data_IF_500612879058
#
_entry.id   IF_500612879058
#
_cell.length_a   1.000
_cell.length_b   1.000
_cell.length_c   1.000
_cell.angle_alpha   90.00
_cell.angle_beta   90.00
_cell.angle_gamma   90.00
#
_symmetry.space_group_name_H-M   'P 1'
#
loop_
_entity.id
_entity.type
_entity.pdbx_description
1 polymer ?
#
# COMPACT_ATOMS: atom_id res chain seq x y z
N UNK A 1 41.70 -17.66 26.76
CA UNK A 1 41.38 -16.46 27.31
C UNK A 1 39.81 -17.04 28.07
N UNK A 2 39.55 -16.65 29.06
CA UNK A 2 38.74 -17.00 29.50
C UNK A 2 37.31 -16.95 29.15
N UNK A 3 36.33 -17.58 29.07
CA UNK A 3 35.16 -18.06 28.67
C UNK A 3 34.02 -17.35 30.22
N UNK A 4 33.00 -16.81 29.58
CA UNK A 4 32.47 -16.07 30.43
C UNK A 4 30.81 -16.74 30.06
N UNK A 5 29.81 -17.05 31.14
CA UNK A 5 28.79 -17.66 31.01
C UNK A 5 27.73 -17.15 31.63
N UNK A 6 26.75 -17.11 31.35
CA UNK A 6 25.57 -17.27 32.52
C UNK A 6 24.86 -15.66 32.44
N UNK A 7 23.91 -15.53 32.29
CA UNK A 7 22.84 -15.04 33.63
C UNK A 7 21.56 -15.33 32.37
N UNK A 8 20.86 -15.80 32.87
CA UNK A 8 19.43 -16.58 32.68
C UNK A 8 18.09 -16.04 33.56
N UNK A 9 17.34 -15.32 33.09
CA UNK A 9 16.56 -14.11 34.14
C UNK A 9 15.32 -15.25 33.57
N UNK A 10 14.27 -16.18 34.43
CA UNK A 10 13.61 -16.69 34.84
C UNK A 10 12.34 -15.49 35.17
N UNK A 11 11.43 -15.45 34.66
CA UNK A 11 10.08 -14.85 34.78
C UNK A 11 9.28 -15.94 35.51
N UNK A 12 8.80 -15.53 36.81
CA UNK A 12 7.94 -16.64 38.07
C UNK A 12 6.44 -15.67 37.55
N UNK A 13 5.59 -16.48 37.23
CA UNK A 13 4.12 -16.56 37.70
C UNK A 13 3.80 -16.38 38.62
N UNK A 14 2.86 -15.29 38.65
CA UNK A 14 2.13 -14.53 39.79
C UNK A 14 0.70 -15.41 39.73
N UNK A 15 -0.09 -15.72 39.69
CA UNK A 15 -1.39 -15.95 39.77
C UNK A 15 -1.53 -15.53 41.60
N UNK A 16 -2.58 -14.39 41.40
CA UNK A 16 -3.85 -13.97 43.03
C UNK A 16 -4.77 -13.50 42.79
N UNK A 17 -5.99 -14.87 42.88
CA UNK A 17 -6.99 -14.88 43.05
C UNK A 17 -7.48 -13.99 44.50
N UNK A 18 -8.82 -13.55 44.57
CA UNK A 18 -9.75 -13.13 46.08
C UNK A 18 -9.39 -11.73 46.68
N UNK A 19 -10.02 -11.13 46.24
CA UNK A 19 -11.07 -10.74 47.37
C UNK A 19 -12.53 -10.79 46.99
N UNK A 20 -13.32 -11.18 48.04
CA UNK A 20 -15.00 -10.71 47.54
C UNK A 20 -16.03 -10.31 48.11
N UNK A 21 -17.32 -10.14 47.83
CA UNK A 21 -18.36 -9.58 48.14
C UNK A 21 -18.58 -7.45 48.09
N UNK A 22 -19.73 -7.31 47.26
CA UNK A 22 -20.67 -6.34 47.70
C UNK A 22 -21.93 -6.16 47.58
N UNK A 23 -22.74 -6.44 47.98
CA UNK A 23 -23.91 -7.07 48.05
C UNK A 23 -25.20 -5.65 47.55
N UNK A 24 -26.01 -5.92 46.74
CA UNK A 24 -27.27 -4.84 46.52
C UNK A 24 -26.83 -3.37 46.90
N UNK A 25 -27.84 -2.36 46.06
CA UNK A 25 -29.27 -2.15 46.50
C UNK A 25 -30.23 -1.41 45.09
N UNK A 26 -30.90 -1.26 45.32
CA UNK A 26 -31.97 -0.17 43.89
C UNK A 26 -31.86 -0.77 42.64
N UNK A 27 -33.24 -1.54 42.22
CA UNK A 27 -34.38 -1.24 41.90
C UNK A 27 -34.93 -0.45 40.59
N UNK A 28 -35.49 -1.10 39.99
CA UNK A 28 -36.70 -0.95 39.30
C UNK A 28 -37.30 0.29 38.92
N UNK A 29 -37.08 0.82 37.30
CA UNK A 29 -38.08 1.59 36.46
C UNK A 29 -37.68 0.78 35.41
N UNK A 30 -38.58 0.07 35.41
CA UNK A 30 -39.35 -0.75 33.85
C UNK A 30 -40.30 0.03 33.59
N UNK A 31 -40.16 1.28 32.84
CA UNK A 31 -41.41 1.96 32.28
C UNK A 31 -41.49 1.42 30.73
N UNK A 32 -42.54 0.68 30.78
CA UNK A 32 -43.28 0.23 29.47
C UNK A 32 -43.37 1.21 28.64
N UNK A 33 -42.88 0.88 27.12
CA UNK A 33 -42.89 1.24 26.29
C UNK A 33 -44.15 0.95 25.52
N UNK A 34 -45.07 1.56 25.03
CA UNK A 34 -46.28 1.23 24.48
C UNK A 34 -46.02 0.68 23.21
N UNK A 35 -46.27 -0.49 22.68
CA UNK A 35 -46.28 -0.82 21.04
C UNK A 35 -46.58 -0.17 20.41
N UNK A 36 -46.09 0.52 19.13
CA UNK A 36 -46.84 1.18 18.42
C UNK A 36 -47.87 0.55 17.45
N UNK A 37 -49.31 1.29 17.59
CA UNK A 37 -50.04 0.39 16.72
C UNK A 37 -50.37 -0.13 15.20
N UNK A 38 -51.01 -1.30 14.94
CA UNK A 38 -51.06 -1.71 13.60
C UNK A 38 -51.30 -1.20 12.63
N UNK A 39 -50.26 -0.93 11.33
CA UNK A 39 -50.24 -0.25 10.20
C UNK A 39 -51.73 -0.40 9.77
N UNK A 40 -53.22 -0.25 9.73
CA UNK A 40 -53.96 -0.24 8.71
C UNK A 40 -53.94 -0.06 7.54
N UNK A 41 -53.37 -0.78 6.40
CA UNK A 41 -53.30 -0.17 5.06
C UNK A 41 -54.61 -0.25 4.88
N UNK A 42 -55.88 0.79 4.70
CA UNK A 42 -56.61 1.35 3.98
C UNK A 42 -56.59 2.29 3.20
N UNK A 43 -56.08 1.18 1.90
CA UNK A 43 -56.00 1.95 0.23
C UNK A 43 -57.66 2.95 0.03
N UNK A 44 -57.26 3.76 0.62
CA UNK A 44 -58.40 4.94 -0.64
C UNK A 44 -58.31 5.23 -1.68
N UNK A 45 -59.07 4.91 -2.56
CA UNK A 45 -58.82 4.84 -3.85
C UNK A 45 -59.41 6.56 -3.96
N UNK A 46 -58.39 7.29 -4.51
CA UNK A 46 -58.49 8.60 -4.84
C UNK A 46 -59.13 9.31 -6.21
N UNK A 47 -59.28 10.37 -6.53
CA UNK A 47 -60.08 10.46 -7.92
C UNK A 47 -59.18 10.69 -9.07
N UNK A 48 -59.78 9.98 -10.09
CA UNK A 48 -58.89 9.53 -11.24
C UNK A 48 -58.88 11.19 -11.87
N UNK A 49 -57.34 11.83 -11.75
CA UNK A 49 -56.72 13.02 -11.83
C UNK A 49 -56.73 12.09 -13.39
N UNK A 50 -57.53 12.17 -14.64
CA UNK A 50 -57.53 11.99 -16.26
C UNK A 50 -56.22 13.54 -16.41
N UNK A 51 -54.95 13.30 -16.34
CA UNK A 51 -54.14 14.59 -17.04
C UNK A 51 -53.96 13.81 -18.22
N UNK A 52 -54.56 14.98 -18.93
CA UNK A 52 -54.21 15.23 -20.16
C UNK A 52 -52.58 15.23 -20.80
N UNK A 53 -52.17 13.68 -21.57
CA UNK A 53 -50.89 13.43 -21.65
C UNK A 53 -51.03 14.78 -23.31
N UNK A 54 -49.91 15.58 -22.84
CA UNK A 54 -49.79 16.53 -24.42
C UNK A 54 -48.38 16.79 -24.58
N UNK A 55 -47.94 15.71 -25.45
CA UNK A 55 -46.91 16.37 -25.90
C UNK A 55 -45.58 15.08 -25.18
N UNK A 56 -45.58 13.85 -25.37
CA UNK A 56 -44.59 13.17 -25.47
C UNK A 56 -43.35 13.37 -25.87
N UNK A 57 -42.74 14.06 -26.04
CA UNK A 57 -40.89 14.52 -26.28
C UNK A 57 -40.26 13.39 -26.28
N UNK A 58 -39.59 12.70 -27.12
CA UNK A 58 -38.99 11.56 -26.95
C UNK A 58 -38.00 12.03 -26.03
N UNK A 59 -37.84 11.46 -24.55
CA UNK A 59 -36.63 11.67 -23.57
C UNK A 59 -35.64 11.37 -24.85
N UNK A 60 -34.79 12.23 -24.79
CA UNK A 60 -33.20 12.06 -25.22
C UNK A 60 -32.59 10.55 -24.31
N UNK A 61 -32.42 9.74 -24.17
CA UNK A 61 -31.54 8.75 -23.26
C UNK A 61 -30.76 9.96 -22.47
N UNK A 62 -29.95 9.59 -21.31
CA UNK A 62 -29.67 10.62 -20.50
C UNK A 62 -28.26 10.74 -21.08
N UNK A 63 -26.97 12.16 -21.21
CA UNK A 63 -25.89 11.79 -22.38
C UNK A 63 -25.14 10.90 -21.57
N UNK A 64 -24.65 10.41 -22.28
CA UNK A 64 -23.59 9.39 -21.60
C UNK A 64 -22.18 9.65 -21.08
N UNK A 65 -22.01 9.52 -19.88
CA UNK A 65 -21.06 10.77 -18.75
C UNK A 65 -19.86 10.56 -19.40
N UNK A 66 -19.61 11.57 -19.90
CA UNK A 66 -18.10 11.70 -20.44
C UNK A 66 -16.94 11.50 -19.96
N UNK A 67 -16.36 10.40 -20.21
CA UNK A 67 -14.77 9.53 -19.73
C UNK A 67 -14.32 10.92 -18.83
N UNK A 68 -13.86 11.45 -17.73
CA UNK A 68 -13.40 12.48 -17.06
C UNK A 68 -11.76 11.90 -16.89
N UNK A 69 -11.07 12.69 -17.66
CA UNK A 69 -9.70 12.56 -17.68
C UNK A 69 -9.01 13.31 -16.21
N UNK A 70 -8.27 13.07 -15.31
CA UNK A 70 -7.92 14.20 -14.47
C UNK A 70 -6.60 13.95 -14.85
N UNK A 71 -6.40 15.11 -14.41
CA UNK A 71 -4.29 15.85 -14.43
C UNK A 71 -3.71 14.67 -12.97
N UNK A 72 -3.16 14.32 -13.46
CA UNK A 72 -1.16 13.78 -12.67
C UNK A 72 -0.40 13.90 -13.36
N UNK A 73 0.53 13.60 -12.17
CA UNK A 73 1.97 13.28 -12.80
C UNK A 73 2.46 11.95 -11.91
N UNK A 74 3.13 11.34 -12.32
CA UNK A 74 4.12 10.22 -11.80
C UNK A 74 5.15 10.86 -11.05
N UNK A 75 5.90 10.29 -9.54
CA UNK A 75 7.07 10.64 -9.37
C UNK A 75 7.91 9.18 -9.65
N UNK A 76 9.47 9.46 -9.41
CA UNK A 76 10.73 8.79 -9.96
C UNK A 76 10.15 7.18 -9.45
N UNK A 77 9.62 7.19 -7.74
CA UNK A 77 8.82 6.22 -7.55
C UNK A 77 7.76 5.57 -8.14
N UNK A 78 7.19 6.07 -9.37
CA UNK A 78 5.82 5.94 -9.91
C UNK A 78 4.76 5.93 -9.26
N UNK A 79 4.84 6.63 -7.81
CA UNK A 79 3.50 7.22 -7.12
C UNK A 79 3.11 8.75 -8.19
N UNK A 80 1.77 8.02 -7.88
CA UNK A 80 0.93 9.36 -8.70
C UNK A 80 0.97 10.09 -8.15
N UNK A 81 0.52 11.69 -8.36
CA UNK A 81 0.19 13.21 -7.90
C UNK A 81 -0.63 13.62 -8.73
N UNK A 82 -1.98 13.84 -8.10
CA UNK A 82 -2.85 14.96 -8.88
C UNK A 82 -3.26 15.90 -7.88
N UNK A 83 -3.11 17.03 -8.51
CA UNK A 83 -3.78 18.67 -7.96
C UNK A 83 -4.76 18.65 -8.82
N UNK A 84 -5.41 17.93 -9.34
CA UNK A 84 -6.78 18.11 -10.04
C UNK A 84 -8.08 19.03 -9.58
N UNK A 85 -8.82 20.19 -9.70
CA UNK A 85 -9.64 21.14 -8.99
C UNK A 85 -11.12 19.72 -8.72
N UNK A 86 -11.10 19.15 -10.11
CA UNK A 86 -12.48 18.77 -9.76
C UNK A 86 -12.40 17.15 -8.74
N UNK A 87 -10.93 16.72 -8.65
CA UNK A 87 -10.31 15.79 -7.50
C UNK A 87 -10.63 16.07 -6.53
N UNK A 88 -10.25 17.65 -6.16
CA UNK A 88 -10.64 18.23 -4.85
C UNK A 88 -12.18 18.41 -4.40
N UNK A 89 -12.98 18.73 -5.45
CA UNK A 89 -14.23 19.77 -5.40
C UNK A 89 -15.13 19.86 -5.85
N UNK A 90 -14.97 18.73 -6.31
CA UNK A 90 -16.33 17.73 -7.35
C UNK A 90 -18.29 18.19 -6.50
N UNK A 91 -18.19 18.82 -6.10
CA UNK A 91 -19.37 19.51 -5.48
C UNK A 91 -19.60 21.04 -5.45
N UNK A 92 -19.00 22.16 -6.47
CA UNK A 92 -19.11 23.48 -6.43
C UNK A 92 -20.09 23.85 -6.90
N UNK A 93 -21.81 24.27 -6.85
CA UNK A 93 -21.97 25.17 -7.57
C UNK A 93 -21.54 26.79 -7.12
N UNK A 94 -20.42 26.62 -8.24
CA UNK A 94 -19.82 27.98 -8.17
C UNK A 94 -21.33 28.54 -8.92
N UNK A 95 -21.81 29.45 -8.41
CA UNK A 95 -22.66 30.49 -8.56
C UNK A 95 -24.24 30.08 -9.17
N UNK A 96 -25.01 30.13 -7.75
CA UNK A 96 -26.25 30.78 -7.06
C UNK A 96 -26.84 30.10 -5.82
N UNK A 97 -26.88 30.86 -5.44
CA UNK A 97 -26.93 30.93 -3.71
C UNK A 97 -28.76 30.91 -4.04
N UNK A 98 -29.16 29.57 -4.17
CA UNK A 98 -30.57 28.92 -3.79
C UNK A 98 -30.81 28.27 -2.53
N UNK A 99 -30.63 28.83 -1.63
CA UNK A 99 -30.50 28.62 0.09
C UNK A 99 -31.45 27.05 0.89
N UNK A 100 -31.93 26.37 -0.09
CA UNK A 100 -32.62 25.31 0.27
C UNK A 100 -32.76 24.01 -0.06
N UNK A 101 -31.62 23.62 -0.78
CA UNK A 101 -31.67 21.85 -1.41
C UNK A 101 -30.03 21.54 -0.64
N UNK A 102 -29.75 21.58 0.00
CA UNK A 102 -28.40 21.74 0.78
C UNK A 102 -28.68 20.05 1.33
N UNK A 103 -29.13 19.24 1.33
CA UNK A 103 -29.03 17.80 1.85
C UNK A 103 -28.29 16.87 0.31
N UNK A 104 -29.32 17.11 -0.57
CA UNK A 104 -29.03 16.10 -1.59
C UNK A 104 -27.85 16.20 -2.76
N UNK A 105 -27.32 17.49 -2.89
CA UNK A 105 -26.13 18.11 -3.41
C UNK A 105 -24.51 17.87 -2.54
N UNK A 106 -24.99 17.73 -1.43
CA UNK A 106 -23.97 16.79 -0.51
C UNK A 106 -23.60 15.53 -1.06
N UNK A 107 -24.48 14.77 -1.42
CA UNK A 107 -23.92 12.98 -1.79
C UNK A 107 -23.15 12.98 -2.73
N UNK A 108 -22.98 13.42 -3.84
CA UNK A 108 -22.12 13.44 -4.52
C UNK A 108 -20.59 14.27 -4.85
N UNK A 109 -20.29 14.79 -3.78
CA UNK A 109 -18.85 15.50 -3.89
C UNK A 109 -17.73 14.84 -4.30
N UNK A 110 -17.49 13.55 -4.04
CA UNK A 110 -16.56 12.88 -4.20
C UNK A 110 -16.59 11.72 -5.32
N UNK A 111 -17.61 11.83 -6.06
CA UNK A 111 -17.66 11.15 -7.40
C UNK A 111 -16.22 11.01 -8.54
N UNK A 112 -15.66 12.47 -9.31
CA UNK A 112 -14.89 12.04 -9.43
C UNK A 112 -13.43 11.44 -9.08
N UNK A 113 -13.48 11.45 -7.89
CA UNK A 113 -12.17 10.88 -6.69
C UNK A 113 -12.67 9.79 -6.73
N UNK A 114 -13.42 9.44 -6.21
CA UNK A 114 -14.24 7.41 -6.16
C UNK A 114 -13.29 6.94 -7.50
N UNK A 115 -13.94 7.21 -8.81
CA UNK A 115 -13.98 6.97 -10.42
C UNK A 115 -12.74 6.71 -10.26
N UNK A 116 -11.85 8.06 -10.38
CA UNK A 116 -10.18 8.45 -10.60
C UNK A 116 -9.52 6.99 -9.13
N UNK A 117 -9.82 6.84 -8.33
CA UNK A 117 -9.07 5.95 -7.86
C UNK A 117 -9.44 4.39 -7.86
N UNK A 118 -10.53 4.01 -8.38
CA UNK A 118 -10.98 2.89 -9.31
C UNK A 118 -9.55 2.69 -10.23
N UNK A 119 -10.11 3.69 -11.26
CA UNK A 119 -9.07 3.82 -12.73
C UNK A 119 -7.54 3.77 -12.51
N UNK A 120 -7.02 4.05 -11.78
CA UNK A 120 -5.72 4.34 -11.35
C UNK A 120 -5.90 2.73 -10.42
N UNK A 121 -6.53 2.06 -9.33
CA UNK A 121 -6.47 1.06 -8.62
C UNK A 121 -6.27 -0.03 -9.77
N UNK A 122 -6.70 -0.14 -11.39
CA UNK A 122 -6.60 -1.05 -12.18
C UNK A 122 -5.11 -1.63 -12.26
N UNK A 123 -4.26 -0.06 -12.54
CA UNK A 123 -2.74 -0.35 -12.17
C UNK A 123 -2.04 -0.78 -11.71
N UNK A 124 -1.78 -2.20 -11.45
CA UNK A 124 -1.36 -2.43 -10.27
C UNK A 124 0.46 -2.03 -9.76
N UNK A 125 0.27 -2.07 -8.52
CA UNK A 125 1.85 -1.58 -7.85
C UNK A 125 2.96 -2.91 -8.08
N UNK A 126 4.10 -2.26 -8.15
CA UNK A 126 5.34 -3.26 -8.25
C UNK A 126 6.46 -3.18 -6.66
N UNK A 127 6.74 -5.09 -6.97
CA UNK A 127 8.29 -4.63 -5.95
C UNK A 127 9.24 -4.37 -7.10
N UNK A 128 10.31 -4.11 -6.71
CA UNK A 128 11.67 -3.95 -7.26
C UNK A 128 13.14 -4.81 -6.20
N UNK A 129 12.89 -5.93 -6.50
CA UNK A 129 14.18 -6.13 -5.73
C UNK A 129 15.37 -5.48 -6.22
N UNK A 130 16.17 -4.92 -5.10
CA UNK A 130 17.83 -4.46 -5.15
C UNK A 130 19.08 -5.47 -4.40
N UNK A 131 19.10 -5.66 -4.93
CA UNK A 131 20.53 -6.55 -4.46
C UNK A 131 22.02 -5.84 -5.04
N UNK A 132 22.27 -5.29 -3.86
CA UNK A 132 23.79 -4.50 -3.88
C UNK A 132 24.89 -5.23 -3.15
N UNK A 133 26.32 -5.76 -3.52
CA UNK A 133 27.19 -6.53 -2.92
C UNK A 133 28.56 -4.97 -3.26
N UNK A 134 28.81 -4.91 -2.16
CA UNK A 134 30.04 -4.51 -1.51
C UNK A 134 31.38 -4.69 -0.59
N UNK A 135 32.38 -4.16 -1.32
CA UNK A 135 33.80 -4.53 -0.25
C UNK A 135 34.57 -3.25 0.21
N UNK A 136 35.44 -3.79 1.28
CA UNK A 136 36.17 -2.34 1.31
C UNK A 136 37.57 -3.18 1.04
N UNK A 137 38.33 -2.30 0.43
CA UNK A 137 39.79 -2.13 -0.66
C UNK A 137 40.87 -1.56 0.13
N UNK A 138 41.58 -1.79 0.79
CA UNK A 138 42.66 -0.82 1.61
C UNK A 138 43.95 -0.80 0.09
N UNK A 139 43.72 1.39 -0.26
CA UNK A 139 44.33 1.41 -1.39
C UNK A 139 45.56 2.47 -0.22
N UNK A 140 46.76 2.30 -1.23
CA UNK A 140 47.91 3.43 -0.54
C UNK A 140 48.13 4.26 -1.93
N UNK A 141 47.63 5.78 -1.55
CA UNK A 141 48.49 6.55 -2.63
C UNK A 141 49.58 7.70 -1.88
N UNK A 142 50.19 7.47 -2.96
CA UNK A 142 51.68 8.96 -2.89
C UNK A 142 50.73 10.15 -2.74
N UNK A 143 50.61 10.97 -1.58
CA UNK A 143 50.41 12.23 -1.72
C UNK A 143 51.74 12.81 -1.67
N UNK A 144 51.33 14.29 -2.44
CA UNK A 144 52.76 15.27 -3.08
C UNK A 144 52.00 16.31 -2.06
N UNK A 145 52.83 16.99 -0.80
CA UNK A 145 52.52 17.71 0.04
C UNK A 145 53.52 18.98 -0.31
N UNK A 146 52.99 19.92 -0.93
CA UNK A 146 53.69 21.23 -0.26
C UNK A 146 53.78 21.89 1.14
N UNK A 147 54.94 21.98 1.78
CA UNK A 147 55.08 22.48 3.16
C UNK A 147 55.25 23.93 3.26
N UNK A 148 54.98 24.00 4.52
CA UNK A 148 55.35 25.88 4.30
C UNK A 148 56.51 26.49 4.04
N UNK A 149 57.55 25.72 3.84
CA UNK A 149 58.86 25.75 3.58
C UNK A 149 58.73 26.30 1.93
N UNK A 150 57.48 25.81 1.46
CA UNK A 150 57.80 25.60 -0.01
C UNK A 150 58.58 24.11 -0.92
N UNK A 151 58.81 23.37 0.11
CA UNK A 151 59.58 22.15 -0.64
C UNK A 151 58.33 21.20 -0.53
N UNK A 152 58.29 20.49 -1.93
CA UNK A 152 57.65 19.06 -1.79
C UNK A 152 57.37 18.54 -1.69
N UNK A 153 57.17 17.64 -0.31
CA UNK A 153 57.37 16.14 0.04
C UNK A 153 56.29 15.00 -0.30
N UNK A 154 56.61 14.11 -0.81
CA UNK A 154 55.56 12.73 -0.65
C UNK A 154 55.90 12.56 0.04
N UNK A 155 54.12 11.95 0.28
CA UNK A 155 54.17 10.75 1.43
C UNK A 155 52.96 9.44 0.87
N UNK A 156 53.25 8.22 1.40
CA UNK A 156 52.47 7.39 1.19
C UNK A 156 51.44 7.18 2.40
N UNK A 157 49.96 7.60 1.85
CA UNK A 157 48.68 7.46 2.80
C UNK A 157 48.12 6.46 2.22
N UNK A 158 47.67 5.31 2.98
CA UNK A 158 46.78 4.69 3.21
C UNK A 158 45.19 4.74 3.56
N UNK A 159 43.97 4.64 2.49
CA UNK A 159 42.51 4.78 2.67
C UNK A 159 42.16 3.55 2.76
N UNK A 160 41.02 3.84 3.09
CA UNK A 160 39.90 2.45 2.73
C UNK A 160 38.94 2.77 1.95
N UNK A 161 38.57 2.23 0.59
CA UNK A 161 37.40 2.86 -0.01
C UNK A 161 36.62 1.34 -0.34
N UNK A 162 35.10 2.10 -0.70
CA UNK A 162 34.10 1.02 -0.53
C UNK A 162 33.77 0.75 -2.17
N UNK A 163 34.27 -0.40 -2.53
CA UNK A 163 33.89 -0.68 -3.69
C UNK A 163 32.64 -1.53 -4.13
N UNK A 164 31.99 -0.98 -5.12
CA UNK A 164 30.84 -1.93 -5.50
C UNK A 164 30.99 -3.11 -6.63
N UNK A 165 30.97 -4.35 -6.02
CA UNK A 165 30.85 -5.28 -7.13
C UNK A 165 29.92 -5.89 -8.18
N UNK A 166 28.79 -5.53 -7.15
CA UNK A 166 27.38 -5.63 -8.07
C UNK A 166 26.37 -5.19 -7.28
N UNK A 167 25.42 -4.86 -8.69
CA UNK A 167 23.96 -3.85 -8.24
C UNK A 167 23.23 -3.62 -9.66
N UNK A 168 22.03 -4.67 -9.04
CA UNK A 168 21.08 -4.17 -9.91
C UNK A 168 19.94 -4.89 -9.36
N UNK A 169 18.99 -5.03 -10.06
CA UNK A 169 17.48 -4.60 -10.08
C UNK A 169 16.42 -5.84 -10.52
N UNK A 170 15.91 -6.40 -9.82
CA UNK A 170 14.87 -7.57 -10.83
C UNK A 170 13.61 -6.86 -10.41
N UNK A 171 12.38 -6.74 -11.67
CA UNK A 171 10.78 -6.40 -11.25
C UNK A 171 10.46 -7.30 -10.62
N UNK A 172 9.36 -7.29 -9.91
CA UNK A 172 8.39 -8.24 -9.35
C UNK A 172 7.18 -7.34 -9.81
N UNK A 173 6.00 -7.98 -10.48
CA UNK A 173 4.41 -7.59 -10.52
C UNK A 173 4.13 -8.45 -10.13
N UNK A 174 2.54 -8.33 -9.82
CA UNK A 174 1.29 -9.06 -9.81
C UNK A 174 1.01 -9.62 -10.78
N UNK A 175 0.42 -10.92 -10.87
CA UNK A 175 -0.38 -11.54 -12.23
C UNK A 175 -1.63 -10.74 -12.64
N UNK A 176 -1.41 -9.73 -13.54
CA UNK A 176 -2.28 -8.71 -14.91
C UNK A 176 -3.64 -9.42 -14.59
N UNK A 177 -4.41 -10.49 -14.23
CA UNK A 177 -5.33 -11.24 -14.04
C UNK A 177 -6.08 -10.95 -13.15
N UNK A 178 -5.50 -10.44 -11.89
CA UNK A 178 -6.09 -10.43 -10.19
C UNK A 178 -6.16 -8.85 -10.27
N UNK A 179 -8.06 -9.11 -10.10
CA UNK A 179 -8.63 -7.37 -9.18
C UNK A 179 -8.21 -6.56 -8.49
N UNK A 180 -7.67 -5.76 -7.56
CA UNK A 180 -7.22 -4.85 -6.76
C UNK A 180 -8.59 -5.47 -5.70
N UNK A 181 -8.33 -5.59 -4.62
CA UNK A 181 -8.93 -5.56 -3.13
C UNK A 181 -8.98 -4.66 -2.53
N UNK A 182 -10.32 -3.86 -2.77
CA UNK A 182 -10.38 -2.30 -1.73
C UNK A 182 -10.23 -2.60 -0.41
N UNK A 183 -9.43 -2.29 0.48
CA UNK A 183 -9.88 -2.09 2.03
C UNK A 183 -9.42 -0.97 2.61
N UNK A 184 -10.03 -1.06 3.84
CA UNK A 184 -9.99 0.19 4.81
C UNK A 184 -9.45 -0.17 6.05
N UNK A 185 -9.23 0.93 6.79
CA UNK A 185 -8.25 0.86 7.69
C UNK A 185 -9.63 0.59 8.76
N UNK A 186 -9.49 -0.86 9.65
CA UNK A 186 -10.73 -0.42 11.15
C UNK A 186 -10.60 1.12 12.16
N UNK A 187 -11.66 1.14 12.13
CA UNK A 187 -12.41 2.53 13.24
C UNK A 187 -11.39 2.59 14.55
N UNK A 188 -10.89 0.99 14.92
CA UNK A 188 -10.41 1.25 16.38
C UNK A 188 -8.94 1.07 15.75
N UNK A 189 -8.31 1.04 14.84
CA UNK A 189 -6.94 1.36 14.09
C UNK A 189 -6.46 2.54 13.99
N UNK A 190 -5.37 3.17 14.23
CA UNK A 190 -4.90 5.05 14.16
C UNK A 190 -4.31 4.57 12.47
N UNK A 191 -5.49 5.97 12.20
CA UNK A 191 -5.60 6.28 10.70
C UNK A 191 -5.34 7.86 10.87
N UNK A 192 -5.10 8.56 9.47
CA UNK A 192 -5.36 9.88 9.12
C UNK A 192 -6.95 9.79 8.90
N UNK A 193 -7.99 10.85 9.39
CA UNK A 193 -9.40 10.89 9.55
C UNK A 193 -9.82 12.44 9.09
N UNK A 194 -8.81 12.72 8.09
CA UNK A 194 -8.93 14.38 8.15
C UNK A 194 -7.99 15.07 8.89
N UNK A 195 -7.80 14.70 10.10
CA UNK A 195 -6.70 16.09 10.86
C UNK A 195 -5.26 15.45 10.52
N UNK A 196 -4.23 16.35 11.13
CA UNK A 196 -2.74 16.15 11.00
C UNK A 196 -2.30 15.23 12.05
N UNK A 197 -3.43 14.87 13.09
CA UNK A 197 -2.60 13.48 13.83
C UNK A 197 -3.57 12.21 13.69
N UNK A 198 -2.90 11.10 13.94
CA UNK A 198 -4.15 9.91 13.67
C UNK A 198 -4.88 9.38 14.77
N UNK A 199 -5.66 9.48 14.67
CA UNK A 199 -7.68 9.06 15.00
C UNK A 199 -7.70 7.57 14.89
N UNK A 200 -8.47 7.34 16.33
CA UNK A 200 -9.28 6.58 16.45
C UNK A 200 -10.16 6.29 16.73
N UNK A 201 -11.70 6.24 16.12
CA UNK A 201 -12.76 6.12 15.83
C UNK A 201 -14.00 4.90 16.39
N UNK A 202 -13.87 3.85 17.43
CA UNK A 202 -14.52 2.67 17.73
C UNK A 202 -16.38 2.94 17.93
N UNK A 203 -16.22 4.48 18.14
CA UNK A 203 -18.23 4.30 18.32
C UNK A 203 -18.34 5.71 17.63
N UNK A 204 -17.40 6.01 16.79
CA UNK A 204 -18.28 7.05 15.94
C UNK A 204 -17.63 8.56 16.33
N UNK A 205 -17.24 8.50 17.62
CA UNK A 205 -16.28 9.43 17.90
C UNK A 205 -14.47 9.66 17.74
N UNK A 206 -14.17 10.57 17.56
CA UNK A 206 -12.31 10.46 16.70
C UNK A 206 -12.02 11.03 18.33
N UNK A 207 -11.16 10.20 18.56
CA UNK A 207 -10.05 10.30 19.61
C UNK A 207 -8.68 10.21 18.91
N UNK A 208 -7.52 11.42 19.71
CA UNK A 208 -6.57 11.31 19.04
C UNK A 208 -5.73 10.01 19.77
N UNK A 209 -4.86 9.63 19.20
CA UNK A 209 -3.73 8.18 19.63
C UNK A 209 -2.56 9.23 20.29
N UNK A 210 -1.81 8.40 20.91
CA UNK A 210 -0.99 8.31 21.71
C UNK A 210 0.48 8.22 20.94
N UNK A 211 1.48 8.78 20.83
CA UNK A 211 2.49 8.53 20.23
C UNK A 211 3.04 6.75 20.83
N UNK A 212 2.98 6.51 21.71
CA UNK A 212 3.59 4.85 21.86
C UNK A 212 2.39 3.99 21.28
N UNK A 213 1.52 4.47 20.77
CA UNK A 213 0.52 3.08 19.82
C UNK A 213 0.89 3.49 18.64
N UNK A 214 0.94 4.68 18.45
CA UNK A 214 1.60 4.70 17.14
C UNK A 214 2.43 4.35 16.46
N UNK A 215 3.58 4.61 17.55
CA UNK A 215 4.75 3.78 16.97
C UNK A 215 4.55 2.04 17.12
N UNK A 216 3.71 1.19 17.93
CA UNK A 216 3.67 -0.03 18.42
C UNK A 216 2.63 -0.49 16.43
N UNK A 217 1.90 0.12 16.42
CA UNK A 217 0.79 0.44 15.25
C UNK A 217 2.15 0.39 13.96
N UNK A 218 2.67 1.29 13.94
CA UNK A 218 3.90 1.41 12.95
C UNK A 218 4.40 0.06 12.27
N UNK A 219 4.96 -0.09 13.55
CA UNK A 219 6.22 -1.67 13.69
C UNK A 219 5.02 -2.74 13.30
N UNK A 220 3.72 -2.71 13.90
CA UNK A 220 3.19 -3.66 13.22
C UNK A 220 2.78 -3.99 11.77
N UNK A 221 2.54 -2.53 11.26
CA UNK A 221 2.35 -2.44 9.98
C UNK A 221 3.94 -3.24 9.14
N UNK A 222 4.33 -2.52 9.85
CA UNK A 222 6.34 -3.67 8.93
C UNK A 222 6.20 -4.64 8.83
N UNK A 223 5.84 -5.39 9.84
CA UNK A 223 6.12 -6.71 10.47
C UNK A 223 4.92 -7.46 9.19
N UNK A 224 3.76 -7.01 9.33
CA UNK A 224 2.49 -7.28 8.52
C UNK A 224 3.22 -7.52 7.10
N UNK A 225 3.96 -6.31 6.43
CA UNK A 225 3.84 -6.29 4.83
C UNK A 225 5.55 -7.25 5.14
N UNK A 226 6.24 -7.34 5.95
CA UNK A 226 7.36 -7.82 5.37
C UNK A 226 6.91 -9.51 5.82
N UNK A 227 5.86 -9.66 6.20
CA UNK A 227 5.42 -11.09 6.40
C UNK A 227 4.36 -11.33 4.87
N UNK A 228 3.85 -10.59 4.38
CA UNK A 228 3.28 -10.45 3.29
C UNK A 228 1.48 -10.92 3.67
N UNK A 229 1.00 -10.62 4.86
CA UNK A 229 -0.21 -10.50 5.22
C UNK A 229 -0.23 -9.05 4.78
N UNK A 230 -2.00 -9.60 4.23
CA UNK A 230 -3.13 -8.63 3.88
C UNK A 230 -3.49 -7.36 4.87
N UNK A 231 -3.75 -6.14 4.60
CA UNK A 231 -3.91 -4.92 5.24
C UNK A 231 -4.87 -4.94 6.32
N UNK A 232 -5.85 -5.46 6.21
CA UNK A 232 -7.07 -5.43 6.95
C UNK A 232 -7.05 -6.41 8.10
N UNK A 233 -5.72 -7.13 8.15
CA UNK A 233 -5.45 -7.75 9.42
C UNK A 233 -5.08 -7.47 10.56
N UNK A 234 -5.74 -7.97 11.63
CA UNK A 234 -5.58 -6.83 12.99
C UNK A 234 -4.15 -7.77 13.66
N UNK A 235 -3.75 -9.06 13.97
CA UNK A 235 -3.17 -9.69 14.09
C UNK A 235 -2.84 -11.21 13.05
N UNK A 236 -1.44 -11.36 13.35
CA UNK A 236 -0.86 -12.76 12.95
C UNK A 236 -2.33 -13.93 13.46
N UNK A 237 -2.50 -14.18 14.46
CA UNK A 237 -2.87 -15.21 15.25
C UNK A 237 -4.42 -15.43 14.29
N UNK A 238 -5.72 -13.87 14.09
CA UNK A 238 -6.54 -14.01 13.14
C UNK A 238 -6.43 -14.73 11.85
N UNK A 239 -5.01 -14.76 11.30
CA UNK A 239 -4.88 -14.95 9.44
C UNK A 239 -4.84 -17.05 9.37
N UNK A 240 -4.08 -17.45 10.53
CA UNK A 240 -3.94 -18.98 10.68
C UNK A 240 -5.20 -19.93 10.83
N UNK A 241 -6.51 -19.13 11.15
CA UNK A 241 -7.76 -19.61 11.02
C UNK A 241 -9.03 -19.54 10.00
N UNK A 242 -7.99 -19.66 8.53
CA UNK A 242 -8.27 -19.45 7.40
C UNK A 242 -8.68 -17.87 6.83
N UNK A 243 -8.53 -17.50 5.25
CA UNK A 243 -8.64 -16.66 4.90
C UNK A 243 -10.40 -16.30 5.24
N UNK A 244 -10.85 -15.31 5.51
CA UNK A 244 -12.28 -14.56 5.24
C UNK A 244 -12.33 -14.63 3.94
N UNK A 245 -13.63 -15.81 3.10
CA UNK A 245 -13.81 -15.69 2.02
C UNK A 245 -15.15 -14.46 1.47
N UNK A 246 -15.37 -13.47 2.44
CA UNK A 246 -16.50 -12.89 2.41
C UNK A 246 -16.04 -11.06 2.40
N UNK A 247 -15.91 -10.37 1.17
CA UNK A 247 -15.64 -8.92 1.11
C UNK A 247 -16.06 -7.95 2.26
N UNK A 248 -17.02 -8.26 2.93
CA UNK A 248 -17.39 -7.44 4.19
C UNK A 248 -16.61 -7.72 5.26
N UNK A 249 -15.60 -8.56 5.42
CA UNK A 249 -13.74 -8.00 6.05
C UNK A 249 -13.03 -7.28 5.77
N UNK A 250 -12.88 -7.19 4.38
CA UNK A 250 -11.90 -6.15 3.93
C UNK A 250 -11.91 -4.83 4.19
N UNK A 251 -13.32 -4.22 4.12
CA UNK A 251 -13.65 -2.98 4.46
C UNK A 251 -14.04 -2.87 5.99
N UNK A 252 -12.66 -2.59 6.91
CA UNK A 252 -13.59 -2.19 8.37
C UNK A 252 -13.74 -0.88 8.86
N UNK A 253 -13.65 -0.31 8.22
CA UNK A 253 -13.90 0.99 8.29
C UNK A 253 -15.28 1.24 8.21
N UNK A 254 -16.03 1.96 9.51
CA UNK A 254 -18.02 2.46 9.27
C UNK A 254 -17.90 2.58 8.06
N UNK A 255 -17.38 3.61 7.14
CA UNK A 255 -17.17 4.46 6.17
C UNK A 255 -16.53 3.83 4.62
N UNK A 256 -17.41 3.69 4.06
CA UNK A 256 -17.04 3.24 2.35
C UNK A 256 -16.00 4.40 1.92
N UNK A 257 -15.10 3.78 0.82
CA UNK A 257 -14.53 4.53 -0.06
C UNK A 257 -15.15 5.95 -0.60
N UNK A 258 -16.15 5.50 -1.28
CA UNK A 258 -16.85 6.79 -1.95
C UNK A 258 -17.29 7.74 -0.38
N UNK A 259 -17.55 7.28 0.64
CA UNK A 259 -18.13 8.19 1.60
C UNK A 259 -16.47 9.17 1.74
N UNK A 260 -15.48 8.28 2.06
CA UNK A 260 -13.99 9.15 2.94
C UNK A 260 -14.20 9.79 1.66
N UNK A 261 -14.21 9.66 -0.09
CA UNK A 261 -13.53 10.74 -1.21
C UNK A 261 -14.76 11.56 -0.75
N UNK A 262 -16.32 12.02 -0.46
CA UNK A 262 -17.18 12.88 -0.05
C UNK A 262 -16.49 13.62 0.56
N UNK A 263 -16.30 13.23 2.38
CA UNK A 263 -15.39 13.38 3.46
C UNK A 263 -14.67 14.31 3.24
N UNK A 264 -13.81 13.89 2.19
CA UNK A 264 -12.32 14.86 1.56
C UNK A 264 -12.78 16.21 0.53
N UNK A 265 -13.39 15.81 -0.19
CA UNK A 265 -14.21 16.83 -1.27
C UNK A 265 -14.65 18.15 -0.22
N UNK A 266 -15.43 17.61 0.72
CA UNK A 266 -16.05 18.39 1.61
C UNK A 266 -15.21 19.39 2.79
N UNK A 267 -14.30 19.06 3.04
CA UNK A 267 -13.48 19.62 3.90
C UNK A 267 -13.38 20.80 3.39
N UNK A 268 -13.34 21.63 4.10
CA UNK A 268 -12.80 23.10 3.48
C UNK A 268 -11.08 23.34 4.19
N UNK A 269 -10.15 22.63 4.25
CA UNK A 269 -8.99 22.44 4.88
C UNK A 269 -8.21 22.96 2.90
N UNK A 270 -7.18 23.86 3.45
CA UNK A 270 -6.22 24.72 2.79
C UNK A 270 -5.08 23.61 1.90
N UNK A 271 -5.05 23.08 2.79
CA UNK A 271 -3.75 21.64 2.77
C UNK A 271 -4.00 20.34 2.97
N UNK A 272 -5.37 20.15 2.04
CA UNK A 272 -5.66 18.85 2.39
C UNK A 272 -5.33 17.52 1.88
N UNK A 273 -4.92 16.39 2.53
CA UNK A 273 -4.27 15.30 1.32
C UNK A 273 -5.02 13.84 1.61
N UNK A 274 -5.04 13.69 0.30
CA UNK A 274 -6.09 11.98 0.47
C UNK A 274 -4.63 10.95 -0.35
N UNK A 275 -4.37 10.26 0.50
CA UNK A 275 -3.21 9.49 0.29
C UNK A 275 -3.94 7.81 0.27
N UNK A 276 -4.01 7.15 -1.07
CA UNK A 276 -4.58 6.04 -1.21
C UNK A 276 -3.32 4.80 -1.34
N UNK A 277 -3.48 3.85 -1.09
CA UNK A 277 -2.36 3.22 -0.45
C UNK A 277 -2.28 1.54 -1.50
N UNK A 278 -1.18 1.51 -2.19
CA UNK A 278 -1.17 -0.18 -3.08
C UNK A 278 -0.34 -0.70 -2.29
N UNK A 279 -1.16 -2.06 -1.93
CA UNK A 279 -0.07 -2.84 -0.84
C UNK A 279 -0.03 -4.19 -1.88
N UNK A 280 0.94 -4.26 -1.92
CA UNK A 280 1.59 -5.66 -2.48
C UNK A 280 1.12 -6.92 -1.11
N UNK A 281 0.92 -7.90 -1.39
CA UNK A 281 0.85 -9.39 -0.07
C UNK A 281 0.91 -10.69 -0.36
N UNK A 282 0.60 -11.08 0.11
CA UNK A 282 0.85 -12.85 -0.10
C UNK A 282 2.31 -13.55 -0.33
N UNK A 283 3.58 -12.60 -0.24
CA UNK A 283 4.48 -13.36 0.14
C UNK A 283 5.35 -13.07 0.94
N UNK A 284 5.89 -13.83 1.91
CA UNK A 284 6.89 -13.39 3.21
C UNK A 284 8.49 -12.87 2.18
N UNK A 285 8.12 -12.06 2.60
CA UNK A 285 9.40 -10.59 2.00
C UNK A 285 10.70 -11.03 2.35
N UNK A 286 10.63 -11.36 3.94
CA UNK A 286 11.89 -11.32 4.98
C UNK A 286 12.08 -13.17 4.61
N UNK A 287 11.39 -14.15 3.85
CA UNK A 287 11.99 -15.22 3.95
C UNK A 287 12.41 -15.23 2.67
N UNK A 288 12.09 -14.82 1.67
CA UNK A 288 12.58 -14.39 0.34
C UNK A 288 13.78 -13.79 0.13
N UNK A 289 13.57 -12.59 0.95
CA UNK A 289 15.52 -12.16 1.20
C UNK A 289 16.32 -12.46 1.66
N UNK A 290 16.05 -13.70 2.77
CA UNK A 290 16.64 -14.54 3.28
C UNK A 290 17.45 -15.90 2.49
N UNK A 291 16.11 -15.93 1.65
CA UNK A 291 16.93 -17.00 0.46
C UNK A 291 17.64 -16.38 -0.62
N UNK A 292 17.46 -15.22 -1.53
CA UNK A 292 18.20 -14.77 -2.16
C UNK A 292 19.86 -14.48 -1.46
N UNK A 293 19.56 -13.52 0.04
CA UNK A 293 21.31 -13.92 0.66
C UNK A 293 22.11 -15.12 0.62
N UNK A 294 21.18 -15.86 1.20
CA UNK A 294 21.96 -17.27 1.14
C UNK A 294 22.01 -17.51 -0.20
N UNK A 295 21.47 -17.37 -1.30
CA UNK A 295 22.32 -17.88 -2.68
C UNK A 295 23.34 -16.90 -3.15
N UNK A 296 23.14 -15.67 -2.78
CA UNK A 296 24.34 -15.33 -2.93
C UNK A 296 25.64 -15.31 -2.12
N UNK A 297 25.35 -15.87 -1.01
CA UNK A 297 26.63 -16.33 -0.24
C UNK A 297 27.39 -17.54 -0.43
N UNK A 298 26.48 -18.49 -1.26
CA UNK A 298 26.76 -19.46 -2.23
C UNK A 298 27.65 -19.61 -2.92
N UNK A 299 27.86 -18.16 -3.75
CA UNK A 299 29.08 -17.65 -4.64
C UNK A 299 30.07 -17.63 -4.66
N UNK A 300 30.69 -17.87 -3.08
CA UNK A 300 31.64 -17.67 -2.39
C UNK A 300 31.82 -16.35 -2.21
N UNK A 301 31.00 -15.33 -2.68
CA UNK A 301 31.08 -13.59 -2.18
C UNK A 301 31.09 -13.46 -0.95
N UNK A 302 32.65 -12.61 -0.32
CA UNK A 302 32.73 -12.65 1.06
C UNK A 302 32.24 -11.08 1.52
N UNK A 303 32.19 -10.04 0.59
CA UNK A 303 31.78 -8.83 0.89
C UNK A 303 30.16 -8.64 1.55
N UNK A 304 30.05 -7.12 1.79
CA UNK A 304 28.77 -6.91 2.50
C UNK A 304 28.10 -6.96 1.44
N UNK A 305 26.64 -7.53 1.82
CA UNK A 305 25.47 -8.14 0.83
C UNK A 305 24.05 -6.93 1.60
N UNK A 306 23.06 -6.53 0.87
CA UNK A 306 22.21 -5.58 0.75
C UNK A 306 21.51 -6.00 -0.12
N UNK A 307 20.12 -6.77 0.56
CA UNK A 307 18.91 -6.84 -0.46
C UNK A 307 17.62 -6.12 0.33
N UNK A 308 17.02 -5.82 -0.93
CA UNK A 308 16.36 -4.96 -0.38
C UNK A 308 14.99 -4.99 -1.20
N UNK A 309 13.39 -5.13 -1.09
CA UNK A 309 12.56 -5.12 -1.74
C UNK A 309 11.85 -3.64 -1.45
N UNK A 310 12.39 -2.68 -3.18
CA UNK A 310 11.51 -1.51 -2.82
C UNK A 310 9.97 -1.81 -3.37
N UNK A 311 9.66 -0.96 -2.82
CA UNK A 311 7.89 -0.42 -3.54
C UNK A 311 7.88 0.76 -4.29
N UNK A 312 7.08 0.33 -5.49
CA UNK A 312 6.99 1.01 -6.86
C UNK A 312 5.48 1.41 -6.97
N UNK A 313 5.38 2.90 -7.65
CA UNK A 313 3.22 2.71 -8.15
C UNK A 313 2.70 2.58 -6.69
N UNK A 314 3.47 2.83 -5.42
CA UNK A 314 2.38 2.15 -4.07
C UNK A 314 1.37 2.67 -3.89
N UNK A 315 1.73 4.36 -3.67
CA UNK A 315 0.44 5.78 -3.31
C UNK A 315 0.17 6.24 -4.92
N UNK A 316 -1.19 6.93 -4.35
CA UNK A 316 -1.82 8.13 -5.49
C UNK A 316 -1.95 9.08 -4.18
N UNK A 317 -1.51 10.43 -4.52
CA UNK A 317 -1.29 11.21 -3.41
C UNK A 317 -2.72 12.25 -5.08
N UNK A 318 -3.48 12.83 -3.59
CA UNK A 318 -4.65 13.47 -4.36
C UNK A 318 -4.61 14.85 -3.32
N UNK A 319 -4.20 16.15 -3.53
CA UNK A 319 -3.78 17.03 -3.30
C UNK A 319 -4.62 18.72 -3.45
N UNK A 320 -5.10 19.67 -2.98
CA UNK A 320 -5.78 20.58 -3.96
C UNK A 320 -4.83 21.52 -4.52
N UNK A 321 -5.66 22.03 -5.80
CA UNK A 321 -4.99 22.41 -6.72
C UNK A 321 -5.21 24.17 -6.10
N UNK A 322 -3.78 24.23 -5.42
CA UNK A 322 -3.38 25.68 -4.92
C UNK A 322 -2.40 25.44 -4.84
N UNK A 323 -2.01 27.21 -4.96
CA UNK A 323 -0.02 27.53 -5.11
C UNK A 323 0.66 26.96 -4.58
N UNK A 324 0.41 27.16 -3.20
CA UNK A 324 1.22 26.92 -2.44
C UNK A 324 1.35 25.25 -2.15
N UNK A 325 0.39 24.49 -2.25
CA UNK A 325 0.11 22.76 -2.50
C UNK A 325 1.08 22.34 -3.69
N UNK A 326 0.72 23.15 -5.08
CA UNK A 326 2.22 22.63 -6.15
C UNK A 326 3.22 22.92 -5.73
N UNK A 327 3.51 23.94 -4.79
CA UNK A 327 4.96 24.97 -4.34
C UNK A 327 5.75 23.67 -3.60
N UNK A 328 4.82 23.33 -2.80
CA UNK A 328 4.83 21.92 -1.29
C UNK A 328 5.31 20.54 -2.07
N UNK A 329 4.88 20.46 -3.46
CA UNK A 329 4.79 19.08 -4.06
C UNK A 329 6.59 19.36 -4.65
N UNK A 330 7.05 20.12 -5.23
CA UNK A 330 8.37 20.43 -5.67
C UNK A 330 9.59 20.14 -4.61
N UNK A 331 10.39 19.63 -4.31
CA UNK A 331 11.32 19.18 -3.68
C UNK A 331 12.20 20.22 -3.90
N UNK A 332 12.75 20.91 -4.62
CA UNK A 332 13.21 22.32 -4.75
C UNK A 332 12.97 23.44 -4.01
N UNK A 333 11.39 23.82 -4.61
CA UNK A 333 10.74 24.84 -4.10
C UNK A 333 10.47 24.77 -2.53
N UNK A 334 10.28 23.16 -2.41
CA UNK A 334 10.56 23.22 -0.49
C UNK A 334 12.05 23.36 -0.02
N UNK A 335 12.97 22.56 -0.67
CA UNK A 335 14.23 23.41 0.33
C UNK A 335 14.62 24.50 0.29
N UNK A 336 13.92 25.43 -0.96
CA UNK A 336 13.92 26.86 -0.84
C UNK A 336 13.25 27.14 0.42
N UNK A 337 12.18 26.92 0.42
CA UNK A 337 11.14 27.21 1.71
C UNK A 337 11.43 26.88 3.00
N UNK A 338 12.59 26.20 2.87
CA UNK A 338 13.42 25.85 4.12
C UNK A 338 14.42 26.76 4.66
N UNK A 339 15.29 27.27 3.34
CA UNK A 339 16.44 28.03 3.59
C UNK A 339 15.73 29.18 4.22
N UNK A 340 14.45 29.89 3.17
CA UNK A 340 14.26 31.03 3.85
C UNK A 340 13.02 31.19 4.89
N UNK A 341 13.10 30.06 5.51
CA UNK A 341 13.10 30.14 6.88
C UNK A 341 11.02 30.29 7.06
N UNK A 342 10.52 30.08 5.59
CA UNK A 342 9.20 29.75 5.32
C UNK A 342 8.34 28.55 6.04
N UNK A 343 9.06 27.69 5.61
CA UNK A 343 8.25 26.34 6.32
C UNK A 343 8.11 25.92 7.26
N UNK A 344 8.58 26.36 8.83
CA UNK A 344 8.49 26.42 10.13
C UNK A 344 6.76 27.33 9.91
N UNK A 345 6.57 28.07 9.83
CA UNK A 345 4.99 29.14 9.83
C UNK A 345 4.29 28.02 8.72
N UNK A 346 4.49 27.74 7.44
CA UNK A 346 3.44 26.59 6.71
C UNK A 346 3.22 25.55 7.44
N UNK A 347 4.10 24.96 8.42
CA UNK A 347 4.20 23.79 9.12
C UNK A 347 2.99 23.59 10.39
N UNK A 348 3.26 24.99 11.05
CA UNK A 348 2.62 25.54 12.30
C UNK A 348 1.18 25.88 11.91
N UNK A 349 0.83 26.25 10.45
CA UNK A 349 -0.54 26.30 9.70
C UNK A 349 -0.99 25.16 9.55
N UNK A 350 -0.05 24.07 8.95
CA UNK A 350 -1.31 22.63 8.84
C UNK A 350 -1.45 22.04 9.93
N UNK A 351 -0.60 22.49 10.98
CA UNK A 351 -0.89 21.76 12.34
C UNK A 351 -1.46 22.44 13.18
N UNK A 352 -2.01 23.37 13.05
CA UNK A 352 -2.92 24.31 14.41
C UNK A 352 -4.15 25.17 14.24
N UNK A 353 -3.90 24.97 12.42
CA UNK A 353 -5.25 25.84 12.27
C UNK A 353 -6.73 25.30 11.68
N UNK A 354 -7.43 25.35 12.07
CA UNK A 354 -8.73 24.25 11.46
C UNK A 354 -9.37 23.93 10.48
N UNK A 355 -8.44 25.34 9.42
CA UNK A 355 -8.39 25.25 7.95
C UNK A 355 -7.38 24.75 7.60
N UNK A 356 -6.30 24.84 8.37
CA UNK A 356 -4.67 24.07 7.75
C UNK A 356 -4.85 23.15 7.02
N UNK A 357 -4.35 21.89 7.78
CA UNK A 357 -3.99 20.63 6.92
C UNK A 357 -5.02 19.59 7.57
N UNK A 358 -5.00 18.80 6.52
CA UNK A 358 -5.80 17.58 6.83
C UNK A 358 -5.21 16.46 6.09
N UNK A 359 -5.10 15.19 6.47
CA UNK A 359 -4.87 14.23 5.69
C UNK A 359 -6.06 12.76 5.70
N UNK A 360 -6.03 12.29 4.67
CA UNK A 360 -6.57 10.92 4.70
C UNK A 360 -6.19 9.86 4.42
N UNK A 361 -5.71 8.64 5.23
CA UNK A 361 -4.74 7.76 4.72
C UNK A 361 -5.32 6.03 5.45
N UNK A 362 -6.38 6.26 4.87
CA UNK A 362 -7.62 5.35 5.57
C UNK A 362 -8.19 4.33 4.66
N UNK A 363 -7.29 4.25 3.30
CA UNK A 363 -8.33 3.58 2.34
C UNK A 363 -6.40 2.75 1.15
N UNK A 364 -7.06 1.69 0.38
CA UNK A 364 -6.20 1.40 -0.62
C UNK A 364 -6.54 0.10 -0.95
N UNK A 365 -5.66 0.08 -2.29
CA UNK A 365 -5.94 -1.50 -3.06
C UNK A 365 -5.02 -2.28 -2.70
N UNK A 366 -5.63 -3.29 -1.94
CA UNK A 366 -4.55 -4.73 -2.07
C UNK A 366 -4.56 -5.72 -2.94
N UNK A 367 -3.40 -5.98 -3.60
CA UNK A 367 -2.67 -6.81 -4.70
C UNK A 367 -2.20 -7.73 -4.46
N UNK A 368 -3.11 -9.39 -4.75
CA UNK A 368 -2.36 -10.62 -4.50
C UNK A 368 -1.02 -10.79 -5.60
N UNK A 369 0.33 -11.34 -4.72
CA UNK A 369 0.94 -11.50 -5.14
C UNK A 369 0.94 -13.41 -5.47
N UNK A 370 0.21 -14.06 -4.92
CA UNK A 370 -0.70 -15.63 -4.42
C UNK A 370 -2.21 -14.97 -4.76
N UNK A 371 -2.99 -15.86 -4.75
CA UNK A 371 -4.37 -16.00 -4.19
C UNK A 371 -5.04 -17.06 -4.36
N UNK A 372 -5.83 -17.92 -3.65
CA UNK A 372 -6.37 -19.22 -3.96
C UNK A 372 -7.78 -18.83 -4.21
N UNK A 373 -8.09 -19.12 -5.82
CA UNK A 373 -9.49 -18.94 -6.20
C UNK A 373 -10.06 -20.38 -5.87
N UNK A 374 -11.58 -19.68 -5.66
CA UNK A 374 -12.22 -20.95 -5.63
C UNK A 374 -12.48 -21.46 -7.36
N UNK A 375 -12.51 -22.53 -8.06
CA UNK A 375 -13.18 -22.98 -8.85
C UNK A 375 -14.36 -22.85 -9.19
N UNK A 376 -15.20 -21.92 -9.77
CA UNK A 376 -16.70 -22.40 -9.62
C UNK A 376 -16.31 -23.10 -11.08
N UNK A 377 -17.46 -24.36 -10.67
CA UNK A 377 -17.81 -25.38 -11.84
C UNK A 377 -18.77 -24.97 -12.52
N UNK A 378 -17.92 -24.17 -13.94
CA UNK A 378 -18.77 -23.55 -14.83
C UNK A 378 -19.00 -25.06 -15.72
N UNK A 379 -19.82 -24.78 -16.60
CA UNK A 379 -20.48 -25.91 -17.62
C UNK A 379 -19.31 -26.82 -18.39
N UNK A 380 -18.85 -27.86 -17.89
CA UNK A 380 -18.34 -28.48 -18.86
C UNK A 380 -17.02 -28.17 -19.55
N UNK A 381 -15.98 -27.26 -19.03
CA UNK A 381 -14.64 -26.68 -19.70
C UNK A 381 -13.70 -27.87 -18.87
N UNK A 382 -13.75 -29.18 -20.04
CA UNK A 382 -12.71 -30.60 -19.99
C UNK A 382 -11.62 -30.02 -18.87
N UNK A 383 -11.89 -30.56 -17.71
CA UNK A 383 -10.28 -31.02 -16.94
C UNK A 383 -9.14 -31.58 -18.02
N UNK A 384 -8.55 -30.69 -17.82
CA UNK A 384 -7.18 -30.80 -19.04
C UNK A 384 -7.08 -32.32 -18.28
N UNK A 385 -7.29 -33.00 -19.58
CA UNK A 385 -6.60 -35.00 -19.67
C UNK A 385 -5.42 -35.11 -19.26
N UNK A 386 -5.56 -35.31 -18.07
CA UNK A 386 -4.03 -36.40 -17.66
C UNK A 386 -2.77 -36.52 -18.61
N UNK A 387 -2.07 -35.19 -18.69
CA UNK A 387 -1.12 -35.02 -19.13
C UNK A 387 -0.25 -33.53 -19.13
N UNK A 388 -0.01 -33.39 -17.90
CA UNK A 388 1.13 -32.64 -16.98
C UNK A 388 0.96 -32.34 -15.83
N UNK A 389 2.29 -33.31 -15.22
CA UNK A 389 2.46 -33.32 -13.60
C UNK A 389 2.46 -31.84 -13.29
N UNK A 390 2.83 -30.98 -13.73
CA UNK A 390 2.97 -29.66 -13.44
C UNK A 390 2.06 -28.65 -12.79
N UNK A 391 0.56 -29.24 -13.64
CA UNK A 391 -0.11 -28.67 -13.37
C UNK A 391 -0.60 -29.11 -11.67
N UNK A 392 -0.99 -30.10 -11.60
CA UNK A 392 -1.10 -30.27 -10.21
C UNK A 392 -0.63 -29.97 -9.17
N UNK A 393 0.52 -28.98 -8.93
CA UNK A 393 0.59 -28.09 -7.92
C UNK A 393 -0.21 -27.04 -7.97
N UNK A 394 -1.20 -26.72 -8.62
CA UNK A 394 -1.68 -25.17 -8.79
C UNK A 394 -3.57 -25.41 -7.89
N UNK A 395 -3.68 -26.66 -8.00
CA UNK A 395 -5.13 -27.26 -6.88
C UNK A 395 -4.72 -27.43 -5.57
N UNK A 396 -6.00 -27.13 -4.92
CA UNK A 396 -5.72 -27.66 -3.63
C UNK A 396 -7.59 -27.91 -3.30
N UNK A 397 -7.43 -29.25 -2.57
CA UNK A 397 -9.17 -29.61 -2.04
C UNK A 397 -9.47 -29.04 -0.65
N UNK A 398 -10.15 -27.88 -1.13
CA UNK A 398 -10.27 -27.60 0.58
C UNK A 398 -11.77 -27.76 0.75
N UNK A 399 -12.20 -27.70 2.13
CA UNK A 399 -13.59 -28.11 2.69
C UNK A 399 -14.91 -27.55 1.94
N UNK A 400 -14.36 -26.26 1.40
CA UNK A 400 -15.37 -25.86 0.61
C UNK A 400 -15.17 -25.30 -1.32
N UNK A 401 -14.58 -26.73 -1.08
CA UNK A 401 -14.65 -26.54 -2.77
C UNK A 401 -13.16 -26.81 -3.31
N UNK A 402 -12.78 -27.06 -4.62
CA UNK A 402 -10.88 -27.15 -5.00
C UNK A 402 -10.91 -25.62 -5.53
N UNK A 403 -9.73 -24.94 -5.13
CA UNK A 403 -9.38 -23.91 -4.73
C UNK A 403 -8.14 -24.45 -6.30
N UNK A 404 -8.22 -22.89 -7.05
CA UNK A 404 -7.09 -22.88 -8.01
C UNK A 404 -5.88 -21.71 -7.36
N UNK A 405 -4.54 -21.79 -7.19
CA UNK A 405 -3.60 -21.07 -6.99
C UNK A 405 -3.74 -19.75 -8.30
N UNK A 406 -4.33 -18.78 -8.15
CA UNK A 406 -3.78 -17.64 -9.31
C UNK A 406 -2.30 -16.61 -8.60
N UNK A 407 -1.39 -16.75 -9.68
CA UNK A 407 -0.29 -15.55 -9.56
C UNK A 407 0.73 -16.90 -9.31
N UNK A 408 2.08 -16.82 -8.59
CA UNK A 408 3.80 -17.71 -8.20
C UNK A 408 3.74 -17.76 -6.71
N UNK A 409 3.93 -18.71 -6.10
CA UNK A 409 4.59 -19.08 -5.14
C UNK A 409 5.78 -18.20 -5.00
N UNK A 410 6.41 -17.86 -3.55
CA UNK A 410 7.79 -16.99 -3.56
C UNK A 410 8.72 -17.76 -3.76
N UNK A 411 8.57 -19.04 -3.55
CA UNK A 411 9.44 -20.24 -4.22
C UNK A 411 9.44 -20.68 -5.37
N UNK A 412 8.49 -20.61 -5.81
CA UNK A 412 8.65 -21.21 -7.09
C UNK A 412 9.04 -20.16 -8.14
N UNK A 413 8.47 -18.65 -7.93
CA UNK A 413 9.49 -17.41 -8.14
C UNK A 413 11.46 -17.51 -8.09
N UNK A 414 11.47 -17.93 -6.59
CA UNK A 414 12.92 -17.51 -6.36
C UNK A 414 13.38 -18.64 -7.23
N UNK A 415 13.14 -20.05 -7.23
CA UNK A 415 14.02 -20.92 -8.04
C UNK A 415 13.83 -20.84 -9.78
N UNK A 416 12.69 -20.21 -9.90
CA UNK A 416 13.02 -19.34 -11.26
C UNK A 416 14.06 -18.11 -11.57
N UNK A 417 14.46 -17.45 -10.19
CA UNK A 417 15.20 -16.22 -10.49
C UNK A 417 16.81 -16.53 -9.82
N UNK A 418 17.03 -17.44 -9.28
CA UNK A 418 17.65 -17.63 -8.36
C UNK A 418 19.10 -17.78 -9.86
N UNK A 419 19.41 -18.79 -10.66
CA UNK A 419 20.15 -19.00 -11.27
C UNK A 419 20.41 -17.55 -11.94
N UNK A 420 19.94 -16.76 -12.24
CA UNK A 420 19.68 -15.21 -13.32
C UNK A 420 20.90 -14.36 -11.58
N UNK A 421 20.19 -14.68 -10.39
CA UNK A 421 20.78 -13.82 -9.28
C UNK A 421 22.09 -14.32 -9.71
N UNK A 422 22.20 -15.57 -9.16
CA UNK A 422 23.74 -16.20 -8.93
C UNK A 422 24.94 -15.46 -10.26
N UNK A 423 24.52 -15.74 -11.51
CA UNK A 423 25.19 -14.93 -12.40
C UNK A 423 25.69 -13.82 -12.52
N UNK A 424 24.57 -12.51 -12.01
CA UNK A 424 24.88 -11.39 -11.86
C UNK A 424 25.57 -11.23 -10.93
N UNK A 425 25.69 -12.32 -9.73
CA UNK A 425 26.84 -11.83 -8.70
C UNK A 425 28.18 -11.82 -9.53
N UNK A 426 28.16 -13.84 -9.33
CA UNK A 426 29.63 -14.00 -10.23
C UNK A 426 29.99 -12.68 -11.57
N UNK A 427 28.93 -12.67 -12.22
CA UNK A 427 29.68 -11.65 -13.37
C UNK A 427 30.08 -10.13 -13.07
N UNK A 428 29.85 -10.17 -11.47
CA UNK A 428 29.98 -8.43 -11.07
C UNK A 428 28.93 -7.26 -11.69
N UNK A 429 27.76 -8.03 -12.19
CA UNK A 429 27.00 -7.39 -12.89
C UNK A 429 25.97 -5.73 -12.02
N UNK A 430 26.56 -4.86 -13.10
CA UNK A 430 25.93 -3.48 -12.79
C UNK A 430 24.90 -2.78 -13.75
N UNK A 431 23.52 -2.31 -12.90
CA UNK A 431 22.53 -1.66 -14.02
C UNK A 431 21.53 -0.73 -13.25
N UNK A 432 21.41 0.53 -13.57
CA UNK A 432 20.51 0.64 -13.01
C UNK A 432 18.99 0.48 -13.56
N UNK A 433 18.99 -0.29 -14.47
CA UNK A 433 17.71 -1.11 -15.61
C UNK A 433 17.40 -2.34 -14.36
N UNK A 434 16.61 -2.52 -14.33
CA UNK A 434 15.74 -3.72 -14.14
C UNK A 434 15.80 -4.80 -15.01
N UNK A 435 16.19 -6.16 -14.33
CA UNK A 435 16.29 -7.50 -15.04
C UNK A 435 14.73 -7.95 -15.30
N UNK A 436 13.85 -8.14 -16.64
CA UNK A 436 12.53 -8.26 -16.93
C UNK A 436 12.28 -10.32 -16.60
N UNK A 437 13.55 -9.91 -17.35
CA UNK A 437 13.24 -11.89 -18.05
C UNK A 437 14.27 -12.61 -17.81
N UNK A 438 13.85 -13.78 -17.50
CA UNK A 438 15.12 -15.00 -17.12
C UNK A 438 15.84 -15.57 -18.72
N UNK A 439 14.42 -15.39 -19.59
CA UNK A 439 15.28 -16.23 -20.70
C UNK A 439 16.31 -14.98 -21.64
N UNK A 440 16.39 -14.10 -21.69
CA UNK A 440 17.09 -13.32 -22.40
C UNK A 440 18.31 -12.56 -21.48
N UNK A 441 18.50 -13.16 -20.39
CA UNK A 441 19.66 -12.81 -19.97
C UNK A 441 20.70 -14.34 -20.66
N UNK A 442 19.97 -15.04 -20.15
CA UNK A 442 20.39 -17.09 -20.78
C UNK A 442 20.91 -16.92 -21.91
N UNK A 443 20.05 -16.17 -23.12
CA UNK A 443 20.06 -15.90 -24.44
C UNK A 443 21.16 -15.62 -25.07
N UNK A 444 21.85 -14.20 -23.76
CA UNK A 444 23.14 -13.05 -24.38
C UNK A 444 24.32 -13.89 -23.91
N UNK A 445 24.19 -15.55 -22.87
CA UNK A 445 25.52 -16.28 -22.58
C UNK A 445 25.57 -17.31 -23.68
N UNK A 446 23.87 -17.95 -23.92
CA UNK A 446 24.12 -18.89 -25.14
C UNK A 446 24.45 -18.10 -26.58
N UNK A 447 24.30 -16.93 -26.98
CA UNK A 447 24.95 -16.08 -27.61
C UNK A 447 26.51 -16.66 -28.04
N UNK A 448 27.22 -16.55 -26.92
CA UNK A 448 28.59 -17.18 -27.06
C UNK A 448 28.73 -18.62 -27.18
N UNK A 449 28.16 -19.79 -27.10
CA UNK A 449 27.61 -21.10 -27.10
C UNK A 449 27.50 -21.32 -28.60
N UNK A 450 26.99 -20.36 -29.22
CA UNK A 450 26.66 -20.69 -30.70
C UNK A 450 27.91 -20.01 -31.71
N UNK A 451 28.78 -19.64 -31.04
CA UNK A 451 30.20 -18.85 -31.67
C UNK A 451 30.74 -20.51 -31.89
N UNK A 452 31.31 -20.75 -33.38
CA UNK A 452 32.01 -21.91 -34.33
C UNK A 452 33.29 -22.06 -32.98
N UNK A 453 33.68 -22.87 -32.80
CA UNK A 453 35.06 -23.24 -32.16
C UNK A 453 34.99 -22.78 -30.16
N UNK A 454 33.82 -22.14 -29.44
CA UNK A 454 33.62 -22.45 -28.08
C UNK A 454 33.79 -23.65 -27.14
N UNK A 455 33.22 -24.94 -28.33
CA UNK A 455 33.38 -26.36 -27.58
C UNK A 455 34.73 -27.15 -27.97
N UNK A 456 35.57 -26.79 -28.77
CA UNK A 456 37.05 -26.82 -28.88
C UNK A 456 38.05 -26.32 -28.07
#
# INVERSE_FOLDING_TARGET
>A
MIMGQDTKLTLHEGINEQDPLLVDTLKQSTSAIDAPPPFSDQFQPGPSNTVVDHNSVPLEPPPEFALYEADYFETSSGDIVSHDPHLNSDGEPRIFSLRSLSSERQRFAGEALYRFLLAQADKSPSYRLHCRGTHTEHRSRWVTERTSDGRTQSRRESYSETVTDFDFYIDVTPPSTVKPIHWSVADNEPAYRGLMVREVAPLGEKQGVKRAETKAYNKWVEERTTRGLPPWIASVDGWVNGAPDDETTTMRSSKSLRQWADEYCNSQKYLKEFVYDKVLYGWNLQQLESAVRSSIAATMYHGCVEVEFQRRASKIYIRPDNTLSRMLSNKWLKFLSIILMIFPFIWLFKRFHSRGGGRWEICGGAYPLKQWELVHEGPEESLPEYGEQAAMSSFVQTPGGVRKLVGLREGDWFRKWEATITRSVIGRYQSPTPIFDTMNYTRQADAALLLDGYRD
#
